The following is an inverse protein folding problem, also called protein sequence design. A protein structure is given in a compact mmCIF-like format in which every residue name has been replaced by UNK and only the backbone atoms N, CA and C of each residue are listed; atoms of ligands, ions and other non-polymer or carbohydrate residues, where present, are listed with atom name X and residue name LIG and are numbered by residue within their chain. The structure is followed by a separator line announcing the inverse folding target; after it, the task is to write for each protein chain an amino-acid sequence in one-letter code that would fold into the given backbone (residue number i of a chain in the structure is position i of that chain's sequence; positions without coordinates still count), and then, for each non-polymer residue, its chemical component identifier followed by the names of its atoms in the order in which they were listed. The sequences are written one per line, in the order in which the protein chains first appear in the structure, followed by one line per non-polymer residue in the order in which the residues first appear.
data_IF_235616797471
#
_entry.id   IF_235616797471
#
_cell.length_a   1.000
_cell.length_b   1.000
_cell.length_c   1.000
_cell.angle_alpha   90.00
_cell.angle_beta   90.00
_cell.angle_gamma   90.00
#
_symmetry.space_group_name_H-M   'P 1'
#
loop_
_entity.id
_entity.type
_entity.pdbx_description
1 polymer ?
#
# COMPACT_ATOMS: atom_id res chain seq x y z
N UNK A 1 -18.81 -21.22 0.29
CA UNK A 1 -17.34 -22.00 1.15
C UNK A 1 -16.49 -20.87 0.84
N UNK A 2 -16.11 -19.97 1.14
CA UNK A 2 -15.70 -18.64 0.63
C UNK A 2 -14.63 -18.05 1.96
N UNK A 3 -13.81 -18.16 2.46
CA UNK A 3 -12.77 -17.81 3.49
C UNK A 3 -11.24 -18.00 3.95
N UNK A 4 -10.79 -19.29 3.41
CA UNK A 4 -9.64 -19.47 3.60
C UNK A 4 -8.68 -19.26 2.74
N UNK A 5 -9.26 -18.16 0.91
CA UNK A 5 -8.45 -17.79 -0.09
C UNK A 5 -7.73 -16.03 0.14
N UNK A 6 -8.25 -15.67 0.73
CA UNK A 6 -8.56 -14.14 1.31
C UNK A 6 -7.51 -13.87 2.38
N UNK A 7 -7.33 -14.48 3.13
CA UNK A 7 -6.35 -14.56 3.85
C UNK A 7 -5.10 -14.92 3.70
N UNK A 8 -5.21 -15.97 2.57
CA UNK A 8 -3.38 -16.16 1.80
C UNK A 8 -3.22 -14.89 0.60
N UNK A 9 -3.90 -14.46 0.36
CA UNK A 9 -3.81 -13.57 -0.74
C UNK A 9 -3.07 -12.29 0.16
N UNK A 10 -4.04 -11.62 1.48
CA UNK A 10 -3.38 -10.81 1.76
C UNK A 10 -1.88 -11.13 2.97
N UNK A 11 -1.77 -12.60 3.04
CA UNK A 11 -0.41 -12.54 3.38
C UNK A 11 0.99 -12.75 2.28
N UNK A 12 0.02 -12.75 1.45
CA UNK A 12 1.08 -12.76 -0.25
C UNK A 12 1.49 -11.13 -0.32
N UNK A 13 0.45 -10.30 0.06
CA UNK A 13 0.53 -8.99 -0.30
C UNK A 13 1.27 -8.47 0.81
N UNK A 14 1.19 -8.63 1.94
CA UNK A 14 2.27 -8.45 2.94
C UNK A 14 3.73 -8.66 2.75
N UNK A 15 3.74 -9.68 2.26
CA UNK A 15 5.63 -10.05 1.84
C UNK A 15 5.89 -9.36 1.51
N UNK A 16 4.67 -8.94 -0.31
CA UNK A 16 5.29 -8.60 -1.27
C UNK A 16 5.60 -7.04 -0.54
N UNK A 17 4.99 -6.58 0.34
CA UNK A 17 4.99 -4.63 0.74
C UNK A 17 6.75 -5.01 1.74
N UNK A 18 6.88 -5.78 2.26
CA UNK A 18 7.73 -6.26 3.45
C UNK A 18 9.25 -6.34 2.22
N UNK A 19 8.96 -7.13 1.38
CA UNK A 19 9.76 -7.22 0.25
C UNK A 19 10.52 -6.06 -0.57
N UNK A 20 9.18 -5.46 -0.73
CA UNK A 20 9.59 -4.12 -2.11
C UNK A 20 10.06 -3.08 -1.09
N UNK A 21 9.23 -2.94 0.43
CA UNK A 21 10.29 -1.91 1.54
C UNK A 21 11.54 -2.36 1.66
N UNK A 22 11.99 -3.29 1.89
CA UNK A 22 13.45 -3.63 2.42
C UNK A 22 14.76 -3.30 0.88
N UNK A 23 14.14 -3.34 -0.08
CA UNK A 23 14.94 -2.97 -1.31
C UNK A 23 14.95 -1.40 -1.52
N UNK A 24 13.36 -0.85 -1.57
CA UNK A 24 13.57 0.21 -1.54
C UNK A 24 14.81 1.01 -0.69
N UNK A 25 14.84 0.80 0.90
CA UNK A 25 15.73 1.01 1.80
C UNK A 25 17.28 0.72 2.03
N UNK A 26 17.34 -0.19 0.88
CA UNK A 26 18.50 -0.43 0.80
C UNK A 26 19.44 -0.17 -0.72
N UNK A 27 18.45 0.42 -1.70
CA UNK A 27 18.59 1.43 -2.54
C UNK A 27 18.48 2.64 -2.41
N UNK A 28 17.82 3.70 -1.39
CA UNK A 28 17.77 4.52 -0.85
C UNK A 28 19.21 4.88 -0.13
N UNK A 29 19.91 3.82 0.51
CA UNK A 29 20.76 3.79 1.45
C UNK A 29 22.14 3.84 0.40
N UNK A 30 22.31 3.18 -1.00
CA UNK A 30 23.21 3.13 -1.68
C UNK A 30 23.47 4.11 -2.72
N UNK A 31 22.26 4.89 -3.05
CA UNK A 31 22.12 5.45 -4.37
C UNK A 31 21.20 6.77 -3.88
N UNK A 32 20.80 6.90 -2.82
CA UNK A 32 20.27 8.06 -2.51
C UNK A 32 18.49 8.16 -2.81
N UNK A 33 17.98 8.95 -2.21
CA UNK A 33 16.32 9.20 -2.04
C UNK A 33 15.98 9.62 -3.33
N UNK A 34 16.75 10.27 -4.24
CA UNK A 34 16.42 11.12 -4.98
C UNK A 34 16.97 10.00 -6.34
N UNK A 35 17.73 9.03 -6.47
CA UNK A 35 17.94 8.11 -7.49
C UNK A 35 16.69 8.13 -8.48
N UNK A 36 16.30 7.16 -9.53
CA UNK A 36 15.66 7.12 -10.37
C UNK A 36 14.93 5.60 -10.04
N UNK A 37 16.56 4.79 -9.44
CA UNK A 37 15.78 3.49 -9.08
C UNK A 37 15.09 3.71 -7.45
N UNK A 38 15.55 3.87 -7.04
CA UNK A 38 14.52 4.85 -5.07
C UNK A 38 13.58 5.56 -5.65
N UNK A 39 13.50 5.96 -6.85
CA UNK A 39 11.40 6.61 -6.93
C UNK A 39 10.86 5.56 -7.44
N UNK A 40 11.22 5.10 -8.35
CA UNK A 40 10.13 3.45 -8.82
C UNK A 40 10.48 2.90 -8.13
N UNK A 41 10.80 2.56 -7.08
CA UNK A 41 10.60 1.26 -5.57
C UNK A 41 9.64 1.84 -4.90
N UNK A 42 9.89 3.30 -4.58
CA UNK A 42 8.43 3.99 -3.66
C UNK A 42 6.99 3.90 -4.66
N UNK A 43 7.22 4.05 -5.89
CA UNK A 43 5.80 4.33 -5.87
C UNK A 43 4.96 2.85 -6.49
N UNK A 44 6.51 1.65 -6.62
CA UNK A 44 5.72 0.52 -6.63
C UNK A 44 5.32 -0.28 -5.42
N UNK A 45 5.92 0.29 -4.21
CA UNK A 45 5.62 -0.03 -2.66
C UNK A 45 4.74 0.87 -2.71
N UNK A 46 4.15 2.31 -2.77
CA UNK A 46 2.68 2.55 -2.59
C UNK A 46 2.03 1.97 -3.62
N UNK A 47 1.93 1.53 -4.64
CA UNK A 47 0.89 1.12 -5.46
C UNK A 47 0.21 -0.53 -4.63
N UNK A 48 1.20 -1.10 -4.03
CA UNK A 48 1.51 -2.20 -3.02
C UNK A 48 0.44 -1.93 -1.74
N UNK A 49 0.94 -1.05 -1.16
CA UNK A 49 0.17 -0.27 0.56
C UNK A 49 -0.89 0.07 -0.57
N UNK A 50 -1.60 0.67 -1.46
CA UNK A 50 -2.73 1.10 -1.87
C UNK A 50 -3.92 -0.35 -2.06
N UNK A 51 -3.11 -1.06 -2.30
CA UNK A 51 -4.08 -2.36 -2.87
C UNK A 51 -4.30 -3.04 -1.48
N UNK A 52 -3.43 -2.93 -0.17
CA UNK A 52 -3.54 -3.52 0.88
C UNK A 52 -4.65 -2.76 1.67
N UNK A 53 -4.59 -1.54 1.42
CA UNK A 53 -5.46 -0.29 2.51
C UNK A 53 -6.89 -0.95 1.94
N UNK A 54 -7.08 -1.16 0.33
CA UNK A 54 -8.30 -1.25 -0.20
C UNK A 54 -8.63 -2.78 -0.13
N UNK A 55 -7.67 -3.68 0.18
CA UNK A 55 -8.16 -5.02 1.17
C UNK A 55 -9.01 -4.75 1.97
N UNK A 56 -8.12 -4.17 2.81
CA UNK A 56 -9.01 -3.91 4.39
C UNK A 56 -10.60 -2.96 4.15
N UNK A 57 -10.63 -1.93 3.51
CA UNK A 57 -11.68 -1.19 2.88
C UNK A 57 -12.86 -2.16 2.42
N UNK A 58 -12.49 -3.27 1.85
CA UNK A 58 -13.86 -4.07 1.30
C UNK A 58 -14.44 -4.71 2.35
N UNK A 59 -13.73 -4.78 3.44
CA UNK A 59 -14.77 -5.19 4.71
C UNK A 59 -15.44 -4.24 5.46
N UNK A 60 -15.44 -2.51 5.31
CA UNK A 60 -15.90 -1.70 5.56
C UNK A 60 -17.13 -0.68 4.53
N UNK A 61 -18.12 -1.29 4.39
CA UNK A 61 -19.31 -1.11 3.56
C UNK A 61 -19.45 0.58 4.06
N UNK A 62 -19.14 1.13 5.09
CA UNK A 62 -19.53 2.15 5.58
C UNK A 62 -18.08 3.29 5.86
N UNK A 63 -17.55 4.28 5.22
CA UNK A 63 -16.63 5.28 5.87
C UNK A 63 -17.17 5.70 6.89
N UNK A 64 -16.22 5.54 7.88
CA UNK A 64 -16.37 6.31 9.12
C UNK A 64 -15.04 6.23 9.28
N UNK A 65 -14.27 7.44 9.27
CA UNK A 65 -13.43 8.60 10.00
C UNK A 65 -14.06 8.29 11.31
N UNK A 66 -12.91 7.61 12.57
CA UNK A 66 -13.45 7.35 13.84
C UNK A 66 -13.00 9.27 14.54
N UNK A 67 -13.61 10.22 13.65
CA UNK A 67 -14.00 11.61 14.41
C UNK A 67 -14.50 12.24 13.18
N UNK A 68 -15.59 11.69 12.47
CA UNK A 68 -16.67 12.61 11.82
C UNK A 68 -16.05 13.36 10.34
N UNK A 69 -14.96 13.36 10.15
CA UNK A 69 -14.86 14.13 8.71
C UNK A 69 -14.58 13.56 7.54
N UNK A 70 -15.37 14.16 6.54
CA UNK A 70 -15.51 13.49 5.14
C UNK A 70 -14.32 14.31 4.73
N UNK A 71 -13.16 13.40 4.31
CA UNK A 71 -12.01 13.41 3.39
C UNK A 71 -12.78 13.78 2.29
N UNK A 72 -13.21 14.13 1.78
CA UNK A 72 -13.04 14.99 0.15
C UNK A 72 -11.98 14.63 -0.03
N UNK A 73 -11.48 13.73 -0.73
CA UNK A 73 -10.05 14.02 -1.99
C UNK A 73 -10.53 14.67 -3.05
N UNK A 74 -9.77 16.05 -3.01
CA UNK A 74 -10.66 17.00 -4.24
C UNK A 74 -9.73 16.14 -6.03
N UNK A 75 -10.75 15.75 -7.12
CA UNK A 75 -10.74 15.45 -7.96
C UNK A 75 -9.93 17.42 -8.36
N UNK A 76 -8.51 16.66 -8.67
CA UNK A 76 -7.85 17.50 -9.61
C UNK A 76 -8.10 17.64 -10.90
N UNK A 77 -9.03 18.55 -11.12
CA UNK A 77 -8.95 19.47 -12.85
C UNK A 77 -8.11 19.08 -13.61
#
# INVERSE_FOLDING_TARGET
MVGYDSGRELRKLQEKIAQKRAQMIHTAKDQGLSSLLTLKLSQELDALLNQYSATGQAFNPEGYGENGTTVLHPKVI
#
